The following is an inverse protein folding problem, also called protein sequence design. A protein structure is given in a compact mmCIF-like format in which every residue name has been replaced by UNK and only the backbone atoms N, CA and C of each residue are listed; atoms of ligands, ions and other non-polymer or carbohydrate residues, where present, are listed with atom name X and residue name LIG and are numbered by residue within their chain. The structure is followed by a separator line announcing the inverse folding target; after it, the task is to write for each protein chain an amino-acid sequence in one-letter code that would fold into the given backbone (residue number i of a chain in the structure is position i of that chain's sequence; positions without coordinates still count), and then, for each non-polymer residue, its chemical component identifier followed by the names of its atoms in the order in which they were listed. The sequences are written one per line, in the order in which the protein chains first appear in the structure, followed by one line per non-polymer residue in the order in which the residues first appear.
data_IF_855820815660
#
_entry.id   IF_855820815660
#
_cell.length_a   1.000
_cell.length_b   1.000
_cell.length_c   1.000
_cell.angle_alpha   90.00
_cell.angle_beta   90.00
_cell.angle_gamma   90.00
#
_symmetry.space_group_name_H-M   'P 1'
#
loop_
_entity.id
_entity.type
_entity.pdbx_description
1 polymer ?
#
# COMPACT_ATOMS: atom_id res chain seq x y z
N UNK A 1 -1.08 13.43 -4.72
CA UNK A 1 -0.24 12.43 -3.47
C UNK A 1 0.75 11.65 -3.54
N UNK A 2 0.21 10.52 -4.24
CA UNK A 2 1.01 9.21 -3.90
C UNK A 2 2.53 9.29 -4.78
N UNK A 3 2.65 10.44 -6.26
CA UNK A 3 3.69 10.82 -6.63
C UNK A 3 4.85 11.81 -6.10
N UNK A 4 4.12 12.10 -4.56
CA UNK A 4 5.13 13.10 -3.84
C UNK A 4 5.93 11.86 -3.38
N UNK A 5 5.29 11.02 -2.83
CA UNK A 5 6.19 9.53 -2.17
C UNK A 5 7.46 9.34 -3.28
N UNK A 6 7.21 9.41 -4.32
CA UNK A 6 7.90 9.18 -5.42
C UNK A 6 9.27 9.85 -5.29
N UNK A 7 9.29 11.12 -4.60
CA UNK A 7 10.44 12.14 -4.72
C UNK A 7 11.13 11.76 -3.44
N UNK A 8 12.46 12.40 -3.73
CA UNK A 8 13.78 12.39 -2.61
C UNK A 8 12.99 13.87 -2.37
N UNK A 9 13.02 13.97 -1.22
CA UNK A 9 13.12 15.58 -1.15
C UNK A 9 14.12 16.69 -0.84
N UNK A 10 15.28 16.18 -0.40
CA UNK A 10 16.93 17.05 -0.96
C UNK A 10 17.24 16.66 -2.12
N UNK A 11 16.99 15.80 -2.61
CA UNK A 11 17.55 16.13 -4.37
C UNK A 11 16.88 16.04 -5.23
N UNK A 12 15.56 16.35 -5.30
CA UNK A 12 14.36 16.47 -5.64
C UNK A 12 14.09 15.05 -7.25
N UNK A 13 15.04 14.36 -6.81
CA UNK A 13 14.85 13.37 -7.86
C UNK A 13 14.54 11.91 -7.46
N UNK A 14 13.32 11.01 -8.35
CA UNK A 14 12.83 9.96 -7.81
C UNK A 14 13.62 8.97 -7.28
N UNK A 15 12.77 8.29 -6.22
CA UNK A 15 13.71 7.09 -5.81
C UNK A 15 13.64 6.20 -6.17
N UNK A 16 14.31 5.04 -5.86
CA UNK A 16 14.79 3.73 -6.40
C UNK A 16 13.25 2.81 -5.96
N UNK A 17 12.98 2.28 -7.37
CA UNK A 17 11.43 1.34 -6.89
C UNK A 17 12.04 0.29 -5.47
N UNK A 18 13.13 0.00 -5.09
CA UNK A 18 12.87 -0.51 -4.04
C UNK A 18 12.68 0.46 -2.78
N UNK A 19 13.25 1.67 -2.81
CA UNK A 19 12.73 2.48 -1.51
C UNK A 19 11.56 3.18 -1.70
N UNK A 20 10.82 2.76 -2.82
CA UNK A 20 9.78 3.81 -2.96
C UNK A 20 8.62 2.34 -2.49
N UNK A 21 8.47 1.21 -3.34
CA UNK A 21 8.10 0.09 -2.92
C UNK A 21 7.77 -0.29 -1.54
N UNK A 22 8.73 0.51 -0.17
CA UNK A 22 8.80 -0.27 0.95
C UNK A 22 8.01 0.86 1.56
N UNK A 23 8.27 2.29 1.32
CA UNK A 23 7.39 3.32 1.81
C UNK A 23 5.80 3.06 1.63
N UNK A 24 5.50 2.90 -0.41
CA UNK A 24 4.37 2.75 -0.48
C UNK A 24 3.49 0.95 0.20
N UNK A 25 4.39 0.45 0.61
CA UNK A 25 3.86 -0.77 1.85
C UNK A 25 3.63 -0.53 2.96
N UNK A 26 4.23 0.49 3.80
CA UNK A 26 3.82 1.13 4.97
C UNK A 26 2.71 1.56 4.65
N UNK A 27 2.49 2.90 3.59
CA UNK A 27 1.25 3.53 3.52
C UNK A 27 0.05 2.81 3.15
N UNK A 28 0.05 1.55 2.60
CA UNK A 28 -0.84 0.52 2.52
C UNK A 28 -1.36 -0.10 3.90
N UNK A 29 -0.52 -0.56 4.47
CA UNK A 29 -0.55 -1.10 5.82
C UNK A 29 -1.53 -0.18 7.08
N UNK A 30 -1.31 1.17 6.97
CA UNK A 30 -1.67 1.67 7.68
C UNK A 30 -3.00 2.21 7.12
N UNK A 31 -3.35 2.61 6.02
CA UNK A 31 -4.79 2.28 5.37
C UNK A 31 -5.36 1.29 5.86
N UNK A 32 -4.91 0.26 5.77
CA UNK A 32 -5.93 -1.17 6.29
C UNK A 32 -6.34 -0.78 7.55
N UNK A 33 -5.13 -0.59 8.11
CA UNK A 33 -5.25 -0.63 9.47
C UNK A 33 -6.48 0.64 9.90
N UNK A 34 -6.38 1.63 9.50
CA UNK A 34 -7.22 2.55 10.08
C UNK A 34 -8.67 2.19 9.36
N UNK A 35 -9.33 1.73 8.14
CA UNK A 35 -10.33 1.16 7.23
C UNK A 35 -10.94 0.28 8.22
N UNK A 36 -9.81 -0.94 9.08
CA UNK A 36 -10.39 -1.82 9.48
C UNK A 36 -11.63 -1.13 10.93
N UNK A 37 -10.29 -0.48 11.60
CA UNK A 37 -11.01 0.70 12.49
C UNK A 37 -12.23 1.13 12.17
N UNK A 38 -12.23 1.90 11.16
CA UNK A 38 -13.29 2.61 10.78
C UNK A 38 -14.66 1.57 10.35
N UNK A 39 -14.63 0.75 10.37
CA UNK A 39 -15.28 -0.60 9.63
C UNK A 39 -15.95 -1.49 10.96
N UNK A 40 -14.78 -1.61 11.54
CA UNK A 40 -14.98 -2.59 12.91
C UNK A 40 -14.35 -1.51 13.80
N UNK A 41 -15.04 -0.80 14.40
CA UNK A 41 -15.19 0.04 15.98
C UNK A 41 -14.29 -1.27 17.13
N UNK A 42 -12.97 -0.67 17.32
CA UNK A 42 -12.79 -1.90 18.72
C UNK A 42 -13.89 -1.98 19.61
N UNK A 43 -13.88 -0.88 20.08
CA UNK A 43 -14.73 -0.28 21.14
C UNK A 43 -16.25 -1.28 20.88
N UNK A 44 -16.73 -1.84 19.96
CA UNK A 44 -17.55 -2.83 19.85
C UNK A 44 -17.80 -3.71 19.34
N UNK A 45 -16.70 -4.40 19.83
CA UNK A 45 -16.13 -6.17 19.58
C UNK A 45 -16.88 -6.79 19.84
N UNK A 46 -17.01 -6.84 21.25
CA UNK A 46 -17.95 -7.75 22.18
C UNK A 46 -19.39 -8.00 21.35
N UNK A 47 -19.81 -6.99 20.72
CA UNK A 47 -21.23 -7.01 19.92
C UNK A 47 -21.70 -7.27 18.99
N UNK A 48 -20.02 -7.05 17.72
CA UNK A 48 -19.55 -7.52 16.53
C UNK A 48 -20.23 -8.98 16.19
N UNK A 49 -21.14 -9.30 15.10
CA UNK A 49 -21.30 -10.59 14.98
C UNK A 49 -21.64 -10.40 13.35
N UNK A 50 -22.21 -11.67 12.72
CA UNK A 50 -22.04 -11.60 11.03
C UNK A 50 -22.81 -10.91 10.29
N UNK A 51 -23.40 -10.03 10.58
CA UNK A 51 -24.15 -8.56 10.40
C UNK A 51 -23.15 -7.64 10.03
N UNK A 52 -22.17 -7.74 11.06
CA UNK A 52 -20.99 -6.54 10.95
C UNK A 52 -19.75 -7.01 9.75
N UNK A 53 -19.63 -8.37 10.03
CA UNK A 53 -18.94 -8.88 9.60
C UNK A 53 -19.68 -8.82 8.06
N UNK A 54 -20.61 -9.47 7.45
CA UNK A 54 -21.04 -8.59 5.82
C UNK A 54 -20.71 -7.56 5.57
N UNK A 55 -20.61 -6.88 5.89
CA UNK A 55 -20.96 -4.90 6.16
C UNK A 55 -19.65 -4.94 5.68
N UNK A 56 -18.64 -5.43 6.91
CA UNK A 56 -17.32 -5.02 6.54
C UNK A 56 -16.59 -6.08 5.16
N UNK A 57 -17.06 -7.13 5.20
CA UNK A 57 -16.78 -7.73 3.79
C UNK A 57 -17.11 -7.03 2.34
N UNK A 58 -18.06 -6.51 2.30
CA UNK A 58 -18.83 -5.88 1.39
C UNK A 58 -17.63 -3.91 1.03
N UNK A 59 -17.36 -3.45 2.02
CA UNK A 59 -16.73 -2.35 2.00
C UNK A 59 -15.21 -2.86 1.56
N UNK A 60 -14.57 -3.62 2.66
CA UNK A 60 -13.36 -3.96 1.83
C UNK A 60 -13.74 -4.50 0.13
N UNK A 61 -14.41 -5.24 -0.28
CA UNK A 61 -14.55 -5.39 -1.73
C UNK A 61 -14.61 -4.39 -2.70
N UNK A 62 -14.93 -3.07 -1.72
CA UNK A 62 -15.59 -2.06 -1.96
C UNK A 62 -14.04 -1.02 -2.73
N UNK A 63 -13.52 -1.36 -1.59
CA UNK A 63 -12.57 -0.24 -1.11
C UNK A 63 -11.20 -0.53 -0.90
N UNK A 64 -10.64 -1.96 -0.56
CA UNK A 64 -9.14 -2.63 0.20
C UNK A 64 -8.83 -3.69 -1.02
N UNK A 65 -9.31 -3.75 -1.83
CA UNK A 65 -8.91 -4.81 -2.52
C UNK A 65 -8.46 -4.13 -4.54
N UNK A 66 -7.74 -4.76 -4.86
CA UNK A 66 -6.68 -4.29 -5.68
C UNK A 66 -8.05 -4.71 -7.02
N UNK A 67 -8.06 -3.78 -8.17
CA UNK A 67 -9.02 -3.95 -9.57
C UNK A 67 -10.09 -2.89 -8.91
N UNK A 68 -10.75 -2.63 -7.48
CA UNK A 68 -11.80 -1.43 -7.26
C UNK A 68 -11.14 -0.11 -7.94
N UNK A 69 -12.45 0.73 -8.33
CA UNK A 69 -12.18 2.01 -8.09
C UNK A 69 -11.78 2.77 -7.39
N UNK A 70 -10.83 2.68 -6.30
CA UNK A 70 -10.44 3.34 -4.88
C UNK A 70 -9.18 3.48 -4.86
N UNK A 71 -8.71 4.46 -4.27
CA UNK A 71 -7.14 5.04 -3.93
C UNK A 71 -6.47 3.30 -3.44
N UNK A 72 -6.76 2.89 -3.09
CA UNK A 72 -6.11 1.65 -2.62
C UNK A 72 -5.91 0.43 -3.52
N UNK A 73 -6.72 0.35 -4.68
CA UNK A 73 -6.47 -0.35 -5.95
C UNK A 73 -5.42 0.53 -6.65
N UNK A 74 -5.02 1.53 -6.76
CA UNK A 74 -4.07 2.14 -7.37
C UNK A 74 -2.90 2.09 -6.63
N UNK A 75 -2.99 2.11 -5.19
CA UNK A 75 -1.21 1.47 -4.24
C UNK A 75 -1.10 0.13 -4.79
N UNK A 76 -2.28 -0.58 -4.80
CA UNK A 76 -1.83 -1.76 -4.75
C UNK A 76 -0.96 -2.14 -6.03
N UNK A 77 -1.80 -1.64 -7.21
CA UNK A 77 -1.14 -1.89 -9.05
C UNK A 77 0.34 -1.36 -8.87
N UNK A 78 0.35 0.44 -8.46
CA UNK A 78 1.89 0.71 -7.95
C UNK A 78 2.42 -0.08 -7.24
N UNK A 79 2.08 -0.18 -6.27
CA UNK A 79 3.31 -1.55 -5.41
C UNK A 79 3.48 -2.68 -6.13
N UNK A 80 2.94 -3.32 -7.15
CA UNK A 80 3.00 -4.67 -7.59
C UNK A 80 4.32 -4.04 -8.97
N UNK A 81 3.58 -3.38 -8.94
CA UNK A 81 4.66 -2.59 -10.25
C UNK A 81 6.05 -2.15 -10.08
N UNK A 82 6.51 -1.82 -9.09
CA UNK A 82 7.43 -1.48 -8.19
C UNK A 82 8.34 -2.19 -7.59
N UNK A 83 7.50 -3.06 -7.41
CA UNK A 83 7.89 -4.32 -6.66
C UNK A 83 8.72 -5.31 -8.08
N UNK A 84 8.12 -5.34 -9.17
CA UNK A 84 8.85 -5.85 -10.38
C UNK A 84 9.89 -5.24 -10.64
N UNK A 85 9.99 -4.09 -10.57
CA UNK A 85 10.81 -3.58 -11.50
C UNK A 85 12.12 -2.99 -10.58
N UNK A 86 11.60 -3.83 -8.83
CA UNK A 86 13.20 -3.58 -7.82
C UNK A 86 13.49 -5.08 -8.22
N UNK A 87 13.08 -5.73 -8.49
CA UNK A 87 13.69 -7.67 -8.51
C UNK A 87 14.38 -7.71 -10.08
N UNK A 88 14.16 -6.82 -10.54
CA UNK A 88 14.68 -6.82 -11.95
C UNK A 88 15.59 -5.63 -11.82
N UNK A 89 15.87 -4.86 -11.16
CA UNK A 89 16.67 -3.90 -11.46
C UNK A 89 18.29 -5.00 -10.43
N UNK A 90 19.42 -5.03 -11.32
CA UNK A 90 20.63 -5.61 -10.29
C UNK A 90 21.07 -5.04 -9.18
N UNK A 91 21.38 -5.89 -7.89
CA UNK A 91 21.80 -4.90 -6.59
C UNK A 91 23.12 -4.64 -7.56
N UNK A 92 23.33 -3.06 -6.94
CA UNK A 92 24.71 -2.24 -7.55
C UNK A 92 25.71 -2.85 -6.89
N UNK A 93 25.49 -3.97 -6.36
CA UNK A 93 26.95 -4.76 -5.48
C UNK A 93 27.87 -5.30 -6.80
N UNK A 94 27.49 -5.72 -7.88
CA UNK A 94 28.12 -6.00 -9.09
C UNK A 94 28.77 -4.68 -9.86
N UNK A 95 28.65 -3.50 -9.40
CA UNK A 95 29.66 -2.13 -10.08
C UNK A 95 31.13 -1.75 -9.50
N UNK A 96 31.37 -2.30 -8.43
CA UNK A 96 32.22 -2.06 -8.00
C UNK A 96 33.65 -3.04 -8.16
N UNK A 97 33.55 -3.50 -8.84
CA UNK A 97 35.08 -4.55 -9.12
C UNK A 97 34.63 -4.55 -10.85
N UNK A 98 35.16 -3.23 -11.57
CA UNK A 98 36.26 -2.48 -12.43
C UNK A 98 36.22 -1.24 -12.56
#
# INVERSE_FOLDING_TARGET
FLAALSIHLETSRLRTAAKFSSMLSSLVYCVRVLAIEFFLLADERAEQGAAETSSFLKQRARYLVDGSYSPMSTMLSLLAYAKFIALRTPSTIAGSMW
#
